data_IF_333719141496
#
_entry.id   IF_333719141496
#
_cell.length_a   1.000
_cell.length_b   1.000
_cell.length_c   1.000
_cell.angle_alpha   90.00
_cell.angle_beta   90.00
_cell.angle_gamma   90.00
#
_symmetry.space_group_name_H-M   'P 1'
#
loop_
_entity.id
_entity.type
_entity.pdbx_description
1 polymer ?
#
# COMPACT_ATOMS: atom_id res chain seq x y z
N UNK A 1 -2.71 -14.39 -16.19
CA UNK A 1 -2.40 -13.04 -15.20
C UNK A 1 -0.97 -12.45 -15.20
N UNK A 2 0.39 -13.37 -15.37
CA UNK A 2 1.31 -12.86 -15.48
C UNK A 2 1.50 -11.81 -17.11
N UNK A 3 0.78 -12.34 -18.00
CA UNK A 3 0.89 -11.16 -19.77
C UNK A 3 -0.12 -10.02 -18.74
N UNK A 4 -1.04 -9.95 -17.63
CA UNK A 4 -1.97 -8.92 -17.98
C UNK A 4 -0.91 -8.04 -16.52
N UNK A 5 0.28 -8.66 -15.45
CA UNK A 5 0.31 -8.09 -14.90
C UNK A 5 2.07 -7.33 -15.59
N UNK A 6 2.46 -7.91 -16.67
CA UNK A 6 3.89 -7.13 -17.32
C UNK A 6 3.15 -5.76 -18.28
N UNK A 7 1.81 -5.92 -19.11
CA UNK A 7 1.45 -5.30 -19.56
C UNK A 7 0.92 -3.85 -19.20
N UNK A 8 0.39 -4.00 -17.06
CA UNK A 8 -0.11 -2.78 -16.33
C UNK A 8 0.97 -2.67 -15.71
N UNK A 9 2.44 -3.27 -15.86
CA UNK A 9 3.55 -2.68 -15.37
C UNK A 9 3.96 -1.76 -16.16
N UNK A 10 3.87 -1.97 -17.48
CA UNK A 10 4.66 -1.74 -18.63
C UNK A 10 3.86 -0.36 -18.79
N UNK A 11 2.82 0.00 -18.79
CA UNK A 11 1.57 0.90 -18.79
C UNK A 11 1.72 1.95 -17.53
N UNK A 12 2.05 1.41 -16.27
CA UNK A 12 2.24 2.25 -15.34
C UNK A 12 3.94 3.10 -15.73
N UNK A 13 4.93 2.15 -15.63
CA UNK A 13 6.21 2.62 -16.13
C UNK A 13 6.43 3.53 -17.19
N UNK A 14 5.16 3.55 -18.59
CA UNK A 14 5.71 4.39 -19.35
C UNK A 14 5.13 5.68 -19.10
N UNK A 15 4.00 5.52 -18.38
CA UNK A 15 2.55 6.62 -17.82
C UNK A 15 3.69 7.95 -17.02
N UNK A 16 4.74 7.63 -16.36
CA UNK A 16 5.90 8.05 -15.70
C UNK A 16 4.88 9.07 -14.72
N UNK A 17 3.25 8.52 -14.35
CA UNK A 17 2.52 9.30 -13.32
C UNK A 17 2.99 8.28 -11.95
N UNK A 18 3.56 7.20 -11.87
CA UNK A 18 4.51 6.44 -10.63
C UNK A 18 5.45 7.84 -10.24
N UNK A 19 5.75 8.87 -10.62
CA UNK A 19 6.74 9.56 -10.42
C UNK A 19 6.89 10.40 -9.13
N UNK A 20 5.51 11.43 -9.35
CA UNK A 20 4.99 11.90 -8.02
C UNK A 20 4.95 11.20 -6.80
N UNK A 21 4.13 10.51 -6.64
CA UNK A 21 3.77 9.70 -5.45
C UNK A 21 5.33 8.85 -4.87
N UNK A 22 5.96 8.19 -5.84
CA UNK A 22 7.45 7.57 -5.02
C UNK A 22 8.65 8.85 -4.71
N UNK A 23 8.20 10.25 -5.14
CA UNK A 23 9.32 11.37 -4.98
C UNK A 23 8.04 11.66 -3.61
N UNK A 24 7.30 12.02 -3.17
CA UNK A 24 6.78 12.52 -2.37
C UNK A 24 7.00 11.49 -1.08
N UNK A 25 6.86 9.96 -1.40
CA UNK A 25 7.14 9.23 -0.06
C UNK A 25 8.63 9.12 -0.16
N UNK A 26 9.36 9.08 -0.91
CA UNK A 26 11.22 9.38 -0.84
C UNK A 26 11.57 10.25 -0.12
N UNK A 27 10.93 11.61 -0.50
CA UNK A 27 10.97 12.82 0.59
C UNK A 27 10.15 12.87 1.90
N UNK A 28 9.20 12.34 2.15
CA UNK A 28 8.63 12.17 3.59
C UNK A 28 9.53 10.90 4.17
N UNK A 29 10.13 9.87 3.85
CA UNK A 29 11.20 8.60 4.20
C UNK A 29 12.42 10.05 4.95
N UNK A 30 13.19 10.28 3.69
CA UNK A 30 14.49 10.88 4.35
C UNK A 30 14.02 12.49 4.48
N UNK A 31 12.81 12.82 5.28
CA UNK A 31 12.75 13.87 6.39
C UNK A 31 12.60 13.17 7.80
N UNK A 32 12.31 11.65 7.63
CA UNK A 32 12.23 11.27 9.08
C UNK A 32 12.84 10.40 9.78
N UNK A 33 13.31 9.76 8.49
CA UNK A 33 14.73 8.49 8.97
C UNK A 33 15.76 9.26 8.91
N UNK A 34 16.50 9.22 10.29
CA UNK A 34 17.91 9.59 10.45
C UNK A 34 19.07 8.57 10.93
N UNK A 35 20.22 9.03 10.22
CA UNK A 35 21.17 8.01 11.26
C UNK A 35 21.68 8.05 12.75
N UNK A 36 21.36 6.94 13.31
CA UNK A 36 21.67 6.60 14.78
C UNK A 36 19.91 6.67 15.32
N UNK A 37 18.78 6.95 14.70
CA UNK A 37 17.35 6.33 15.43
C UNK A 37 17.55 5.04 15.60
N UNK A 38 16.34 4.56 16.56
CA UNK A 38 15.96 3.17 16.74
C UNK A 38 15.44 3.12 15.41
N UNK A 39 15.41 1.73 15.15
CA UNK A 39 15.26 1.25 13.78
C UNK A 39 13.66 0.68 13.80
N UNK A 40 13.23 0.50 15.17
CA UNK A 40 11.69 -0.26 15.12
C UNK A 40 10.57 0.84 14.72
N UNK A 41 11.23 2.46 15.50
CA UNK A 41 10.52 3.72 15.37
C UNK A 41 10.70 4.35 13.46
N UNK A 42 11.66 3.88 13.33
CA UNK A 42 11.99 4.31 11.78
C UNK A 42 11.36 3.70 10.43
N UNK A 43 11.10 2.36 10.85
CA UNK A 43 10.46 1.36 10.24
C UNK A 43 8.53 1.22 10.26
N UNK A 44 8.68 2.08 11.73
CA UNK A 44 7.02 2.60 12.03
C UNK A 44 6.96 3.64 11.01
N UNK A 45 7.86 4.67 11.25
CA UNK A 45 7.24 5.66 10.24
C UNK A 45 7.31 6.01 8.84
N UNK A 46 7.96 5.02 8.34
CA UNK A 46 8.13 4.61 6.77
C UNK A 46 6.88 3.79 6.03
N UNK A 47 6.48 3.03 7.30
CA UNK A 47 5.15 1.94 7.56
C UNK A 47 4.23 3.52 6.86
N UNK A 48 4.24 3.97 8.03
CA UNK A 48 2.88 5.21 7.80
C UNK A 48 2.60 5.80 6.61
N UNK A 49 3.92 5.94 6.11
CA UNK A 49 3.94 6.85 4.81
C UNK A 49 3.44 6.12 3.44
N UNK A 50 3.60 4.23 3.45
CA UNK A 50 2.59 4.19 2.90
C UNK A 50 1.14 3.56 2.27
N UNK A 51 0.73 3.88 3.72
CA UNK A 51 -0.97 4.17 3.37
C UNK A 51 -0.93 4.66 2.53
N UNK A 52 -0.95 5.99 1.92
CA UNK A 52 -1.21 7.55 1.33
C UNK A 52 -1.07 7.01 -0.03
N UNK A 53 0.96 6.51 -0.03
CA UNK A 53 1.33 5.79 -1.20
C UNK A 53 0.65 5.16 -1.82
N UNK A 54 0.07 4.02 -1.57
CA UNK A 54 -0.54 2.40 -1.72
C UNK A 54 -1.83 2.71 -2.36
N UNK A 55 -2.70 3.71 -1.68
CA UNK A 55 -3.98 4.61 -1.73
C UNK A 55 -3.98 5.17 -3.33
N UNK A 56 -2.71 6.00 -3.48
CA UNK A 56 -2.36 6.94 -4.74
C UNK A 56 -1.63 5.58 -5.92
N UNK A 57 -0.93 4.75 -5.49
CA UNK A 57 -0.53 4.19 -6.83
C UNK A 57 -1.59 3.48 -7.23
N UNK A 58 -2.74 2.67 -6.50
CA UNK A 58 -3.45 1.83 -6.82
C UNK A 58 -4.50 2.59 -7.60
N UNK A 59 -4.85 3.81 -7.23
CA UNK A 59 -5.54 4.81 -8.31
C UNK A 59 -5.01 5.22 -9.26
N UNK A 60 -3.75 5.46 -9.65
CA UNK A 60 -3.11 5.94 -10.83
C UNK A 60 -3.04 4.35 -12.00
N UNK A 61 -2.59 2.88 -11.15
CA UNK A 61 -3.07 1.91 -12.20
C UNK A 61 -4.56 1.80 -12.80
N UNK A 62 -5.59 1.90 -11.97
CA UNK A 62 -6.96 1.63 -12.17
C UNK A 62 -7.20 2.50 -13.26
N UNK A 63 -6.24 3.55 -13.09
CA UNK A 63 -7.09 5.03 -14.12
C UNK A 63 -6.01 5.45 -15.52
N UNK A 64 -5.10 4.19 -15.07
CA UNK A 64 -4.38 4.22 -16.57
C UNK A 64 -4.34 3.90 -17.64
N UNK A 65 -5.42 2.79 -18.05
CA UNK A 65 -5.61 2.52 -19.34
C UNK A 65 -6.90 3.10 -19.77
N UNK A 66 -6.67 3.88 -21.34
CA UNK A 66 -7.80 4.10 -21.93
C UNK A 66 -8.83 3.34 -21.79
N UNK A 67 -10.32 3.68 -21.96
CA UNK A 67 -11.50 3.43 -22.07
C UNK A 67 -11.54 2.11 -23.58
N UNK A 68 -11.32 2.48 -24.43
CA UNK A 68 -10.75 1.54 -25.61
C UNK A 68 -9.89 0.14 -25.30
N UNK A 69 -9.15 0.84 -24.94
CA UNK A 69 -7.93 -0.16 -24.35
C UNK A 69 -8.59 -1.25 -23.45
N UNK A 70 -9.15 -0.98 -22.69
CA UNK A 70 -10.05 -1.45 -21.29
C UNK A 70 -10.61 -2.54 -22.04
N UNK A 71 -11.53 -2.09 -22.88
CA UNK A 71 -12.83 -2.63 -23.28
C UNK A 71 -12.70 -3.96 -23.86
N UNK A 72 -10.96 -3.72 -24.95
CA UNK A 72 -10.46 -5.13 -25.53
C UNK A 72 -9.66 -6.40 -24.70
N UNK A 73 -9.30 -5.49 -24.10
CA UNK A 73 -8.65 -6.19 -22.47
C UNK A 73 -9.50 -7.10 -21.62
N UNK A 74 -10.57 -6.29 -21.71
CA UNK A 74 -11.75 -7.14 -21.00
C UNK A 74 -12.77 -8.18 -21.94
N UNK A 75 -12.70 -7.93 -23.01
CA UNK A 75 -13.34 -8.60 -23.81
C UNK A 75 -12.52 -10.04 -24.06
N UNK A 76 -10.71 -9.99 -24.23
CA UNK A 76 -9.69 -11.14 -24.29
C UNK A 76 -9.80 -12.01 -22.97
N UNK A 77 -9.69 -11.32 -21.83
CA UNK A 77 -9.47 -11.50 -20.53
C UNK A 77 -10.25 -12.08 -19.68
N UNK A 78 -11.33 -10.88 -20.00
CA UNK A 78 -12.37 -10.44 -18.88
C UNK A 78 -12.16 -9.12 -17.82
N UNK A 79 -13.09 -8.75 -17.54
CA UNK A 79 -13.07 -7.30 -16.70
C UNK A 79 -13.04 -7.40 -15.02
N UNK A 80 -13.07 -8.43 -14.40
CA UNK A 80 -12.52 -9.07 -13.02
C UNK A 80 -11.06 -8.79 -13.31
N UNK A 81 -10.43 -9.82 -14.04
CA UNK A 81 -9.10 -10.19 -14.36
C UNK A 81 -8.10 -9.07 -14.71
N UNK A 82 -8.70 -8.06 -15.73
CA UNK A 82 -8.00 -6.60 -15.77
C UNK A 82 -7.76 -6.01 -14.82
N UNK A 83 -9.31 -6.00 -13.63
CA UNK A 83 -9.11 -5.02 -12.66
C UNK A 83 -8.10 -5.35 -11.30
N UNK A 84 -8.26 -6.81 -10.85
CA UNK A 84 -7.11 -7.37 -10.42
C UNK A 84 -6.20 -7.19 -10.37
N UNK A 85 -5.52 -7.28 -12.13
CA UNK A 85 -4.09 -6.83 -12.43
C UNK A 85 -3.52 -5.21 -11.99
N UNK A 86 -4.49 -4.76 -12.38
CA UNK A 86 -4.33 -3.13 -12.39
C UNK A 86 -4.32 -3.19 -10.31
N UNK A 87 -5.00 -3.65 -9.79
CA UNK A 87 -4.59 -3.72 -8.60
C UNK A 87 -3.56 -4.47 -7.48
N UNK A 88 -2.93 -5.53 -7.56
CA UNK A 88 -2.08 -5.81 -7.59
C UNK A 88 -0.86 -5.62 -8.27
N UNK A 89 -0.65 -4.81 -9.55
CA UNK A 89 0.70 -3.75 -10.19
C UNK A 89 0.83 -2.63 -9.16
N UNK A 90 -0.16 -2.21 -8.40
CA UNK A 90 -0.44 -1.45 -7.59
C UNK A 90 0.14 -1.95 -6.34
N UNK A 91 -0.08 -2.79 -5.53
CA UNK A 91 0.57 -3.48 -4.23
C UNK A 91 1.76 -3.50 -4.40
N UNK A 92 2.10 -4.36 -5.77
CA UNK A 92 3.60 -4.35 -5.85
C UNK A 92 4.68 -3.39 -5.97
N UNK A 93 3.88 -2.59 -6.80
CA UNK A 93 5.03 -1.04 -6.59
C UNK A 93 5.01 -0.31 -5.29
N UNK A 94 3.90 -0.95 -3.95
CA UNK A 94 4.03 -0.11 -2.70
C UNK A 94 5.04 -0.98 -1.91
N UNK A 95 4.68 -2.50 -1.89
CA UNK A 95 5.62 -3.58 -1.09
C UNK A 95 6.95 -3.15 -2.07
N UNK A 96 7.39 -3.23 -2.78
CA UNK A 96 8.72 -2.63 -3.47
C UNK A 96 9.28 -1.13 -2.77
N UNK A 97 8.51 -0.58 -2.55
CA UNK A 97 8.87 0.77 -2.01
C UNK A 97 8.78 0.73 -0.60
N UNK A 98 7.97 0.30 -0.26
CA UNK A 98 8.22 -0.05 1.70
C UNK A 98 9.34 -0.86 2.24
N UNK A 99 9.52 -1.82 0.76
CA UNK A 99 10.93 -2.70 1.17
C UNK A 99 12.28 -2.23 0.92
N UNK A 100 12.50 -1.09 0.28
CA UNK A 100 13.98 -0.56 -0.19
C UNK A 100 13.86 0.50 0.88
N UNK A 101 12.77 1.17 1.74
CA UNK A 101 12.54 1.90 2.51
C UNK A 101 12.56 1.20 4.09
N UNK A 102 12.37 0.14 4.32
CA UNK A 102 12.39 -0.77 5.44
C UNK A 102 14.37 -1.00 5.27
N UNK A 103 14.64 -1.78 4.21
CA UNK A 103 16.46 -1.70 3.57
C UNK A 103 16.78 -0.52 4.38
N UNK A 104 16.85 0.39 3.56
CA UNK A 104 17.19 2.17 4.06
C UNK A 104 17.45 1.79 5.28
N UNK A 105 16.55 1.75 6.62
CA UNK A 105 16.36 1.81 7.83
C UNK A 105 17.06 0.95 8.53
N UNK A 106 16.97 -0.20 8.12
CA UNK A 106 17.97 -1.43 8.72
C UNK A 106 19.54 -0.91 8.43
N UNK A 107 19.82 -0.61 7.37
CA UNK A 107 21.39 0.16 7.49
C UNK A 107 21.73 1.59 7.89
N UNK A 108 20.60 1.74 7.88
CA UNK A 108 21.12 3.58 8.44
C UNK A 108 20.93 3.76 9.82
N UNK A 109 20.28 2.90 10.29
CA UNK A 109 19.31 2.67 12.23
C UNK A 109 20.51 2.17 12.91
N UNK A 110 19.87 2.35 14.55
CA UNK A 110 20.61 1.52 15.11
C UNK A 110 19.42 0.60 15.76
N UNK A 111 20.34 -0.75 15.40
CA UNK A 111 19.48 -1.96 15.74
C UNK A 111 20.13 -2.74 17.18
N UNK A 112 20.94 -2.06 17.57
CA UNK A 112 21.47 -2.75 19.41
C UNK A 112 20.79 -3.39 19.94
N UNK A 113 19.20 -3.22 20.10
CA UNK A 113 18.74 -3.33 20.88
C UNK A 113 17.78 -4.69 20.53
N UNK A 114 17.80 -4.91 19.00
CA UNK A 114 16.39 -5.89 18.50
C UNK A 114 17.70 -6.67 17.73
N UNK A 115 17.52 -7.68 17.99
CA UNK A 115 18.29 -8.81 16.58
C UNK A 115 17.75 -8.38 15.45
N UNK A 116 18.81 -8.14 14.67
CA UNK A 116 19.11 -7.35 12.78
C UNK A 116 17.66 -8.65 12.09
N UNK A 117 17.44 -9.46 12.21
CA UNK A 117 16.15 -10.91 11.81
C UNK A 117 15.04 -10.45 12.49
N UNK A 118 14.74 -10.14 13.81
CA UNK A 118 13.74 -9.78 14.49
C UNK A 118 13.40 -8.49 13.74
N UNK A 119 14.19 -7.45 13.73
CA UNK A 119 13.60 -6.13 13.22
C UNK A 119 13.10 -6.48 11.78
N UNK A 120 13.79 -7.05 10.80
CA UNK A 120 13.27 -7.46 9.81
C UNK A 120 12.21 -7.76 9.54
N UNK A 121 12.03 -8.52 9.94
CA UNK A 121 10.15 -9.61 9.94
C UNK A 121 9.47 -8.44 10.55
N UNK A 122 9.79 -8.00 11.76
CA UNK A 122 8.51 -6.93 12.05
C UNK A 122 8.13 -5.81 11.50
N UNK A 123 9.61 -5.36 10.86
CA UNK A 123 9.47 -4.50 9.49
C UNK A 123 8.80 -4.61 8.81
N UNK A 124 8.67 -6.05 7.81
CA UNK A 124 8.31 -6.49 6.54
C UNK A 124 6.63 -6.88 6.86
N UNK A 125 6.46 -7.54 7.90
CA UNK A 125 4.74 -7.41 8.56
C UNK A 125 4.02 -6.17 8.60
N UNK A 126 4.91 -5.13 9.55
CA UNK A 126 3.96 -3.87 9.63
C UNK A 126 3.88 -3.19 8.18
N UNK A 127 5.50 -3.22 6.85
CA UNK A 127 5.12 -2.83 5.27
C UNK A 127 3.99 -3.21 4.84
N UNK A 128 3.65 -5.11 5.71
CA UNK A 128 2.70 -5.32 4.14
C UNK A 128 1.29 -4.87 4.97
N UNK A 129 0.73 -4.96 5.98
CA UNK A 129 -0.14 -4.41 6.67
C UNK A 129 -0.43 -2.96 5.85
N UNK A 130 0.34 -2.46 6.08
CA UNK A 130 0.23 -0.92 5.36
C UNK A 130 -0.30 -0.59 3.84
N UNK A 131 0.96 -1.51 3.48
CA UNK A 131 0.35 -1.19 1.60
C UNK A 131 -1.11 -2.52 1.54
N UNK A 132 -1.51 -3.56 2.28
CA UNK A 132 -2.92 -4.17 2.16
C UNK A 132 -3.92 -3.21 2.59
N UNK A 133 -3.37 -1.79 3.54
CA UNK A 133 -4.31 -0.84 3.78
C UNK A 133 -4.76 0.23 2.93
N UNK A 134 -3.65 0.70 2.45
CA UNK A 134 -3.84 1.77 1.30
C UNK A 134 -4.29 1.04 0.22
N UNK A 135 -3.67 -0.04 -0.31
CA UNK A 135 -4.15 -0.63 -1.46
C UNK A 135 -5.75 -0.66 -1.10
N UNK A 136 -6.74 -1.09 -0.51
CA UNK A 136 -7.96 -1.25 0.09
C UNK A 136 -8.44 -0.37 0.08
N UNK A 137 -8.02 1.09 0.69
CA UNK A 137 -8.20 2.53 0.68
C UNK A 137 -8.32 2.99 -0.79
N UNK A 138 -7.10 2.61 -1.57
CA UNK A 138 -7.22 3.16 -3.25
C UNK A 138 -7.89 2.28 -4.09
N UNK A 139 -8.68 1.22 -3.99
CA UNK A 139 -9.54 0.08 -4.58
C UNK A 139 -10.70 0.91 -4.09
N UNK A 140 -11.21 1.27 -2.78
CA UNK A 140 -12.24 1.91 -2.62
C UNK A 140 -12.71 3.25 -3.17
N UNK A 141 -11.64 3.99 -3.42
CA UNK A 141 -11.76 5.51 -4.14
C UNK A 141 -11.79 5.40 -5.26
N UNK A 142 -11.74 4.08 -5.87
CA UNK A 142 -11.71 3.95 -7.85
C UNK A 142 -12.98 4.44 -8.28
N UNK A 143 -12.72 4.44 -9.51
CA UNK A 143 -14.05 5.10 -10.84
C UNK A 143 -15.12 4.38 -10.52
N UNK A 144 -15.63 2.83 -10.16
CA UNK A 144 -16.69 2.54 -9.75
C UNK A 144 -17.53 3.31 -8.15
N UNK A 145 -16.69 3.72 -7.33
CA UNK A 145 -17.46 4.43 -6.62
C UNK A 145 -17.04 5.77 -6.60
N UNK A 146 -16.66 6.44 -7.15
CA UNK A 146 -16.88 8.08 -6.95
C UNK A 146 -16.61 8.44 -8.48
N UNK A 147 -17.49 9.27 -8.83
CA UNK A 147 -17.72 9.34 -10.11
C UNK A 147 -17.12 10.82 -10.73
N UNK A 148 -16.81 11.76 -9.55
CA UNK A 148 -15.98 12.76 -9.28
C UNK A 148 -14.32 12.62 -9.65
N UNK A 149 -13.10 13.25 -10.46
CA UNK A 149 -11.85 13.34 -10.38
C UNK A 149 -11.21 14.00 -9.17
N UNK A 150 -12.05 15.11 -8.58
CA UNK A 150 -11.50 15.48 -7.41
C UNK A 150 -11.71 15.07 -6.14
N UNK A 151 -13.31 14.85 -6.11
CA UNK A 151 -14.40 13.91 -4.94
C UNK A 151 -13.08 12.90 -4.10
N UNK A 152 -12.35 12.13 -5.14
CA UNK A 152 -11.41 10.48 -5.40
C UNK A 152 -10.06 10.91 -4.90
N UNK A 153 -9.95 12.22 -4.88
CA UNK A 153 -8.17 12.72 -4.06
C UNK A 153 -8.69 12.98 -2.30
N UNK A 154 -9.85 14.05 -2.38
CA UNK A 154 -10.36 13.85 -0.93
C UNK A 154 -10.75 12.81 -0.46
N UNK A 155 -11.34 11.88 -0.95
CA UNK A 155 -11.62 10.76 -0.11
C UNK A 155 -10.49 9.15 -0.12
N UNK A 156 -9.18 9.53 -0.77
CA UNK A 156 -8.50 9.09 -0.47
C UNK A 156 -7.65 9.51 0.56
N UNK A 157 -7.47 10.75 0.70
CA UNK A 157 -6.75 11.82 1.93
C UNK A 157 -7.65 11.69 3.13
N UNK A 158 -8.93 11.57 2.91
CA UNK A 158 -9.90 11.24 4.40
C UNK A 158 -9.98 9.76 4.58
N UNK A 159 -9.52 8.50 3.64
CA UNK A 159 -9.57 7.58 3.42
C UNK A 159 -8.22 6.90 4.96
N UNK A 160 -7.44 7.90 3.98
CA UNK A 160 -5.80 7.32 4.81
C UNK A 160 -5.65 8.33 5.97
N UNK A 161 -6.18 9.37 6.41
CA UNK A 161 -6.48 9.93 7.51
C UNK A 161 -7.60 9.20 8.05
N UNK A 162 -8.51 8.89 8.23
CA UNK A 162 -9.44 7.68 8.57
C UNK A 162 -8.84 6.60 9.10
N UNK A 163 -8.16 6.19 8.28
CA UNK A 163 -7.48 4.41 8.40
C UNK A 163 -6.34 5.04 9.48
N UNK A 164 -5.72 5.97 10.17
CA UNK A 164 -4.22 6.09 10.43
C UNK A 164 -4.89 6.76 12.26
N UNK A 165 -6.53 7.41 11.84
CA UNK A 165 -6.83 8.50 13.26
C UNK A 165 -8.00 7.47 13.77
N UNK A 166 -8.48 6.98 12.96
CA UNK A 166 -9.86 5.73 14.17
C UNK A 166 -9.11 4.83 15.27
N UNK A 167 -9.32 4.71 16.18
CA UNK A 167 -9.53 3.32 17.24
C UNK A 167 -9.13 2.29 17.16
N UNK A 168 -10.39 1.90 16.14
CA UNK A 168 -10.43 0.33 15.81
C UNK A 168 -9.65 -0.29 14.38
N UNK A 169 -9.05 1.03 13.91
CA UNK A 169 -8.19 0.67 12.66
C UNK A 169 -7.23 -0.39 12.83
N UNK A 170 -6.87 -1.36 11.75
CA UNK A 170 -5.77 -2.37 12.17
C UNK A 170 -4.32 -1.67 11.85
N UNK A 171 -3.75 -0.61 11.05
CA UNK A 171 -3.10 0.40 10.47
C UNK A 171 -2.18 0.60 12.45
N UNK A 172 -3.13 1.32 12.97
CA UNK A 172 -3.32 1.95 14.28
C UNK A 172 -2.54 0.52 15.35
N UNK A 173 -3.50 -0.40 14.90
CA UNK A 173 -3.34 -1.38 16.38
C UNK A 173 -1.58 -2.02 15.89
N UNK A 174 -1.53 -2.41 14.72
CA UNK A 174 -0.22 -2.66 14.21
C UNK A 174 0.81 -1.35 14.58
N UNK A 175 0.67 -0.21 14.54
CA UNK A 175 1.92 0.95 14.18
C UNK A 175 2.23 0.83 16.12
N UNK A 176 0.78 0.27 17.07
CA UNK A 176 0.65 0.73 18.19
C UNK A 176 1.50 -0.81 18.91
N UNK A 177 1.15 -1.11 18.26
CA UNK A 177 1.82 -2.70 18.64
C UNK A 177 3.40 -2.76 18.89
N UNK A 178 3.62 -2.19 17.74
CA UNK A 178 5.20 -2.38 17.41
C UNK A 178 5.94 -1.17 17.91
N UNK A 179 5.56 0.09 18.44
CA UNK A 179 5.98 0.86 19.08
C UNK A 179 5.50 0.38 21.07
N UNK A 180 5.00 -0.13 21.19
CA UNK A 180 4.72 -0.80 22.31
C UNK A 180 5.87 -2.00 22.33
N UNK A 181 6.05 -2.74 21.82
CA UNK A 181 7.05 -3.91 21.31
C UNK A 181 8.45 -3.58 21.53
N UNK A 182 8.63 -2.01 21.12
CA UNK A 182 9.56 -1.52 20.90
C UNK A 182 10.52 -1.41 22.58
N UNK A 183 9.49 -0.62 22.75
CA UNK A 183 9.49 -0.69 24.45
C UNK A 183 9.73 -1.41 25.49
N UNK A 184 9.21 -2.37 25.76
CA UNK A 184 8.76 -4.26 26.14
C UNK A 184 10.32 -4.92 25.52
N UNK A 185 10.75 -4.80 24.69
CA UNK A 185 11.95 -5.72 24.22
C UNK A 185 11.31 -6.80 23.34
N UNK A 186 10.04 -7.30 23.47
CA UNK A 186 9.10 -8.25 23.12
C UNK A 186 8.90 -8.08 22.02
N UNK A 187 9.70 -8.74 20.35
CA UNK A 187 8.78 -8.45 19.37
C UNK A 187 7.61 -9.71 18.78
N UNK A 188 6.33 -9.04 19.81
CA UNK A 188 5.36 -9.96 19.34
C UNK A 188 4.55 -9.36 18.19
N UNK A 189 4.41 -10.52 17.24
CA UNK A 189 3.69 -10.99 15.93
C UNK A 189 2.92 -10.31 16.25
N UNK A 190 2.19 -9.29 15.28
CA UNK A 190 0.55 -8.51 15.16
C UNK A 190 0.36 -9.55 14.04
N UNK A 191 0.47 -11.03 14.22
CA UNK A 191 -0.77 -11.99 13.07
C UNK A 191 -1.76 -11.59 12.97
N UNK A 192 -2.76 -11.17 14.46
CA UNK A 192 -4.50 -10.44 14.46
C UNK A 192 -4.21 -9.58 13.12
N UNK A 193 -3.14 -8.67 13.26
CA UNK A 193 -3.64 -7.24 12.13
C UNK A 193 -3.50 -7.52 10.65
N UNK A 194 -2.32 -8.69 10.58
CA UNK A 194 -1.91 -8.99 9.37
C UNK A 194 -3.62 -10.27 8.40
N UNK A 195 -4.32 -10.36 9.58
CA UNK A 195 -5.09 -11.33 8.90
C UNK A 195 -6.69 -10.30 8.72
N UNK A 196 -6.59 -9.42 9.62
CA UNK A 196 -7.61 -8.16 9.83
C UNK A 196 -7.68 -7.03 8.35
N UNK A 197 -6.08 -7.10 8.15
CA UNK A 197 -5.76 -6.22 6.72
C UNK A 197 -5.94 -7.16 5.42
N UNK A 198 -5.67 -8.41 5.63
CA UNK A 198 -5.91 -9.38 4.30
C UNK A 198 -7.24 -9.34 4.22
N UNK A 199 -8.10 -9.51 5.18
CA UNK A 199 -9.36 -9.97 5.21
C UNK A 199 -10.19 -8.74 4.26
N UNK A 200 -9.94 -7.70 4.66
CA UNK A 200 -10.26 -6.17 4.35
C UNK A 200 -9.66 -5.50 2.58
N UNK A 201 -8.41 -6.36 2.59
CA UNK A 201 -7.90 -5.78 1.18
C UNK A 201 -8.30 -7.48 -0.09
N UNK A 202 -9.13 -8.37 0.92
CA UNK A 202 -9.61 -9.05 -0.02
C UNK A 202 -11.17 -8.65 -0.36
N UNK A 203 -11.85 -8.02 0.77
CA UNK A 203 -13.40 -7.53 0.41
C UNK A 203 -13.61 -6.42 -0.31
N UNK A 204 -12.83 -5.44 -0.11
CA UNK A 204 -11.97 -4.25 -0.99
C UNK A 204 -11.87 -4.77 -2.26
N UNK A 205 -10.77 -5.87 -2.65
CA UNK A 205 -10.70 -6.24 -3.80
C UNK A 205 -11.91 -7.15 -4.65
N UNK A 206 -12.18 -7.49 -4.25
CA UNK A 206 -13.57 -8.57 -4.76
C UNK A 206 -14.38 -7.62 -5.14
N UNK A 207 -15.03 -6.88 -4.06
CA UNK A 207 -15.70 -5.62 -4.19
C UNK A 207 -15.82 -4.72 -5.69
N UNK A 208 -14.10 -4.55 -6.01
CA UNK A 208 -14.27 -3.83 -7.19
C UNK A 208 -14.45 -3.97 -8.22
N UNK A 209 -13.49 -5.27 -7.88
CA UNK A 209 -13.66 -6.72 -9.18
C UNK A 209 -15.41 -6.83 -9.68
N UNK A 210 -16.22 -7.11 -8.74
CA UNK A 210 -17.49 -7.02 -9.21
C UNK A 210 -17.79 -5.92 -9.58
N UNK A 211 -17.80 -4.57 -9.07
CA UNK A 211 -18.00 -3.27 -9.21
C UNK A 211 -17.89 -3.13 -11.22
N UNK A 212 -16.46 -3.82 -11.26
CA UNK A 212 -15.89 -3.64 -12.37
C UNK A 212 -17.08 -4.06 -13.42
N UNK A 213 -17.19 -5.65 -12.91
CA UNK A 213 -17.80 -6.56 -14.12
C UNK A 213 -19.32 -6.23 -14.14
N UNK A 214 -19.78 -5.43 -13.72
CA UNK A 214 -21.21 -4.99 -14.10
C UNK A 214 -21.01 -3.66 -14.91
N UNK A 215 -19.84 -3.71 -14.88
CA UNK A 215 -19.93 -2.01 -15.95
C UNK A 215 -19.44 -1.89 -17.25
N UNK A 216 -18.86 -2.77 -17.37
CA UNK A 216 -18.11 -3.36 -18.82
C UNK A 216 -18.86 -4.21 -18.87
#
# INVERSE_FOLDING_TARGET
MTALLRYQGALLLRSQRWLAPFVAYAAFVAVGIRPGDPVLDSLGYAAAGLVPLAAWLVRICVTNEPGAARDCAAAAAGPVRVHAAALLTGLAGTLLAGALAAGAALLVCDGAATGPGAAAVAGALVTAVCALTGSAVGALSGRPLVRRRGHGILAAALGSLLALVLAPSPARGAVTALVSGARSGTAEVPLTAVAVALALAAAAGTAACLAAARRG
#
